data_IF_984060956752
#
_entry.id   IF_984060956752
#
_cell.length_a   1.000
_cell.length_b   1.000
_cell.length_c   1.000
_cell.angle_alpha   90.00
_cell.angle_beta   90.00
_cell.angle_gamma   90.00
#
_symmetry.space_group_name_H-M   'P 1'
#
loop_
_entity.id
_entity.type
_entity.pdbx_description
1 polymer ?
#
# COMPACT_ATOMS: atom_id res chain seq x y z
N UNK A 1 -7.29 9.04 -10.92
CA UNK A 1 -7.51 10.01 -10.28
C UNK A 1 -8.79 9.04 -9.53
N UNK A 2 -8.51 8.91 -8.48
CA UNK A 2 -10.31 8.19 -7.49
C UNK A 2 -10.77 9.63 -7.11
N UNK A 3 -11.59 10.51 -8.09
CA UNK A 3 -12.15 11.53 -8.06
C UNK A 3 -13.38 11.68 -7.13
N UNK A 4 -13.40 11.53 -6.31
CA UNK A 4 -15.18 11.93 -4.91
C UNK A 4 -15.76 10.49 -5.31
N UNK A 5 -15.55 9.61 -4.36
CA UNK A 5 -16.61 8.88 -4.03
C UNK A 5 -16.25 8.09 -2.62
N UNK A 6 -16.64 8.74 -1.64
CA UNK A 6 -16.16 8.36 0.15
C UNK A 6 -14.46 7.22 0.13
N UNK A 7 -14.23 8.35 -0.18
CA UNK A 7 -12.02 7.78 0.08
C UNK A 7 -12.02 6.80 1.78
N UNK A 8 -11.95 6.02 1.87
CA UNK A 8 -11.39 5.14 3.26
C UNK A 8 -10.06 4.70 2.70
N UNK A 9 -9.81 4.38 3.81
CA UNK A 9 -8.42 3.82 3.76
C UNK A 9 -8.25 2.44 4.36
N UNK A 10 -7.58 1.63 3.68
CA UNK A 10 -7.07 0.40 4.39
C UNK A 10 -5.87 0.11 4.57
N UNK A 11 -5.75 -0.72 5.66
CA UNK A 11 -4.25 -1.38 6.13
C UNK A 11 -3.79 -2.32 5.21
N UNK A 12 -2.28 -2.66 5.12
CA UNK A 12 -2.24 -3.58 4.74
C UNK A 12 -2.07 -4.99 5.26
N UNK A 13 -2.25 -6.23 4.41
CA UNK A 13 -2.30 -7.24 5.02
C UNK A 13 -0.63 -7.91 5.49
N UNK A 14 0.23 -7.24 5.04
CA UNK A 14 1.51 -7.67 5.14
C UNK A 14 2.64 -6.51 4.64
N UNK A 15 3.46 -6.26 5.05
CA UNK A 15 4.62 -5.51 5.03
C UNK A 15 5.87 -6.15 4.90
N UNK A 16 6.88 -5.77 3.81
CA UNK A 16 8.27 -6.09 3.39
C UNK A 16 9.01 -4.87 3.22
N UNK A 17 10.19 -5.37 4.13
CA UNK A 17 10.82 -4.18 4.12
C UNK A 17 12.47 -4.38 4.09
N UNK A 18 13.07 -4.80 2.70
CA UNK A 18 14.07 -5.71 2.89
C UNK A 18 14.94 -4.64 1.58
N UNK A 19 15.41 -3.15 1.60
CA UNK A 19 16.21 -2.52 0.80
C UNK A 19 17.25 -3.20 0.10
N UNK A 20 18.05 -4.06 1.07
CA UNK A 20 19.40 -4.03 0.75
C UNK A 20 19.17 -5.59 -0.26
N UNK A 21 17.96 -5.92 -0.30
CA UNK A 21 17.77 -6.52 -2.21
C UNK A 21 17.28 -6.11 -3.33
N UNK A 22 17.18 -4.76 -3.51
CA UNK A 22 17.86 -4.26 -4.18
C UNK A 22 16.17 -2.86 -4.22
N UNK A 23 15.87 -2.33 -5.33
CA UNK A 23 14.72 -1.45 -6.23
C UNK A 23 13.48 -2.62 -5.87
N UNK A 24 12.42 -2.44 -5.45
CA UNK A 24 10.76 -3.16 -5.44
C UNK A 24 10.82 -4.08 -4.13
N UNK A 25 11.73 -3.84 -3.24
CA UNK A 25 11.79 -4.70 -1.76
C UNK A 25 11.35 -4.04 -0.64
N UNK A 26 10.85 -2.57 -1.00
CA UNK A 26 10.01 -2.47 0.19
C UNK A 26 8.42 -1.81 -0.36
N UNK A 27 7.22 -3.08 0.12
CA UNK A 27 6.24 -2.80 -0.55
C UNK A 27 5.56 -3.03 0.71
N UNK A 28 4.05 -2.90 0.58
CA UNK A 28 3.01 -2.69 1.57
C UNK A 28 1.85 -4.23 0.38
N UNK A 29 1.40 -4.74 1.12
CA UNK A 29 0.18 -5.99 0.15
C UNK A 29 -1.09 -5.33 0.72
N UNK A 30 -1.59 -4.87 0.14
CA UNK A 30 -3.37 -4.82 0.45
C UNK A 30 -3.91 -5.13 -0.18
N UNK A 31 -5.58 -5.93 0.18
CA UNK A 31 -6.57 -6.78 0.15
C UNK A 31 -7.73 -6.07 -0.40
N UNK A 32 -8.08 -6.01 -1.55
CA UNK A 32 -9.56 -4.92 -1.86
C UNK A 32 -10.81 -6.16 -2.64
N UNK A 33 -11.99 -6.06 -2.29
CA UNK A 33 -12.95 -6.12 -3.15
C UNK A 33 -12.49 -6.02 -4.22
N UNK A 34 -12.93 -7.18 -5.36
CA UNK A 34 -13.81 -6.50 -6.69
C UNK A 34 -13.96 -5.15 -7.27
N UNK A 35 -15.03 -5.18 -6.55
CA UNK A 35 -16.18 -4.22 -6.87
C UNK A 35 -15.57 -2.70 -6.37
N UNK A 36 -14.61 -2.87 -5.53
CA UNK A 36 -13.82 -1.32 -5.34
C UNK A 36 -12.44 -0.88 -5.90
N UNK A 37 -12.31 -0.03 -6.45
CA UNK A 37 -10.54 1.01 -7.31
C UNK A 37 -10.61 1.73 -5.92
N UNK A 38 -8.73 1.03 -6.22
CA UNK A 38 -7.83 2.21 -5.42
C UNK A 38 -7.30 3.45 -6.18
N UNK A 39 -7.05 4.12 -5.22
CA UNK A 39 -5.87 5.50 -5.76
C UNK A 39 -4.47 5.13 -6.19
N UNK A 40 -4.13 6.04 -7.07
CA UNK A 40 -2.79 5.60 -7.68
C UNK A 40 -1.94 5.64 -6.67
N UNK A 41 -2.01 6.46 -5.52
CA UNK A 41 -0.38 6.55 -4.79
C UNK A 41 -1.16 5.57 -3.32
N UNK A 42 -0.28 4.80 -2.57
CA UNK A 42 0.11 5.05 -1.31
C UNK A 42 0.15 5.90 -0.32
N UNK A 43 -0.30 6.01 1.18
CA UNK A 43 0.31 6.77 1.98
C UNK A 43 0.92 5.83 2.75
N UNK A 44 2.25 6.68 3.47
CA UNK A 44 2.78 6.06 4.54
C UNK A 44 3.08 6.70 5.28
N UNK A 45 2.46 7.23 6.48
CA UNK A 45 2.50 8.20 7.70
C UNK A 45 3.68 7.56 8.81
N UNK A 46 4.80 7.78 8.46
CA UNK A 46 6.34 7.86 9.40
C UNK A 46 6.02 8.99 10.49
N UNK A 47 5.93 9.01 11.81
CA UNK A 47 5.35 9.43 12.84
C UNK A 47 6.48 11.03 13.25
N UNK A 48 7.29 11.13 11.88
CA UNK A 48 7.58 12.34 11.91
C UNK A 48 7.52 13.20 10.75
N UNK A 49 5.34 13.93 10.39
CA UNK A 49 4.69 14.64 9.91
C UNK A 49 5.27 14.73 8.46
N UNK A 50 5.52 13.59 8.07
CA UNK A 50 5.71 13.51 6.67
C UNK A 50 5.00 12.15 6.26
N UNK A 51 3.89 12.73 5.33
CA UNK A 51 3.60 11.74 4.50
C UNK A 51 4.34 11.41 3.51
N UNK A 52 4.45 10.32 3.29
CA UNK A 52 5.20 9.59 1.76
C UNK A 52 4.15 8.92 0.59
N UNK A 53 4.57 9.30 -0.60
CA UNK A 53 3.71 8.82 -1.67
C UNK A 53 3.98 7.81 -2.30
N UNK A 54 3.98 6.40 -1.86
CA UNK A 54 4.53 5.35 -2.85
C UNK A 54 3.53 5.07 -3.84
N UNK A 55 4.06 4.31 -5.05
CA UNK A 55 3.18 3.71 -6.40
C UNK A 55 2.28 2.66 -5.95
N UNK A 56 0.83 2.12 -5.76
CA UNK A 56 -0.10 0.94 -6.28
C UNK A 56 -0.16 0.63 -7.53
N UNK A 57 0.25 -1.06 -7.36
CA UNK A 57 0.15 -2.10 -8.50
C UNK A 57 -0.73 -2.67 -8.50
N UNK A 58 -1.63 -3.08 -9.06
CA UNK A 58 -2.67 -3.92 -8.97
C UNK A 58 -2.28 -5.70 -9.55
N UNK A 59 -1.99 -6.67 -8.43
CA UNK A 59 -1.77 -7.73 -8.63
C UNK A 59 -2.99 -9.10 -9.02
N UNK A 60 -2.80 -9.81 -9.59
CA UNK A 60 -3.78 -10.61 -9.81
C UNK A 60 -3.19 -12.10 -9.26
N UNK A 61 -2.04 -12.70 -9.05
CA UNK A 61 -1.45 -13.72 -8.31
C UNK A 61 -1.28 -13.35 -6.95
N UNK A 62 -1.14 -14.65 -6.63
CA UNK A 62 -1.21 -14.80 -4.80
C UNK A 62 0.22 -14.61 -4.91
N UNK A 63 0.43 -13.51 -3.44
CA UNK A 63 1.85 -12.48 -3.18
C UNK A 63 1.90 -13.23 -2.20
N UNK A 64 3.41 -13.86 -1.65
CA UNK A 64 4.30 -14.09 -0.18
C UNK A 64 3.05 -14.92 0.33
N UNK A 65 2.54 -15.49 -0.10
CA UNK A 65 2.06 -16.69 0.99
C UNK A 65 0.35 -16.52 1.28
N UNK A 66 -0.10 -14.53 0.93
CA UNK A 66 -1.40 -14.67 1.48
C UNK A 66 -2.73 -15.25 0.37
N UNK A 67 -3.51 -16.14 0.94
CA UNK A 67 -4.55 -17.05 0.56
C UNK A 67 -5.30 -15.71 0.04
N UNK A 68 -5.48 -15.38 -1.04
CA UNK A 68 -6.15 -14.74 -2.17
C UNK A 68 -7.57 -15.27 -1.53
N UNK A 69 -8.44 -14.33 -0.82
CA UNK A 69 -10.24 -14.45 -0.18
C UNK A 69 -10.64 -14.42 -1.87
N UNK A 70 -11.81 -15.22 -2.44
CA UNK A 70 -12.61 -15.31 -3.14
C UNK A 70 -13.02 -14.15 -3.44
N UNK A 71 -13.70 -13.49 -4.58
CA UNK A 71 -14.28 -12.07 -4.79
C UNK A 71 -13.13 -10.76 -4.67
N UNK A 72 -12.20 -10.86 -4.53
CA UNK A 72 -10.64 -9.88 -4.44
C UNK A 72 -9.79 -10.31 -4.46
N UNK A 73 -9.01 -8.76 -4.72
CA UNK A 73 -7.68 -8.85 -5.95
C UNK A 73 -6.49 -8.29 -4.63
N UNK A 74 -5.52 -8.22 -5.21
CA UNK A 74 -4.37 -7.74 -4.60
C UNK A 74 -3.73 -6.09 -5.07
N UNK A 75 -3.33 -5.69 -4.35
CA UNK A 75 -2.44 -4.41 -4.54
C UNK A 75 -1.30 -4.31 -4.00
N UNK A 76 -0.18 -4.03 -4.40
CA UNK A 76 1.16 -4.10 -4.13
C UNK A 76 1.64 -2.14 -4.35
N UNK A 77 1.99 -1.66 -2.60
CA UNK A 77 2.50 -0.17 -2.65
C UNK A 77 3.52 -0.04 -2.30
N UNK A 78 4.17 0.02 -3.24
CA UNK A 78 5.82 0.35 -3.33
C UNK A 78 6.23 1.82 -2.68
N UNK A 79 7.65 1.81 -1.88
CA UNK A 79 7.73 2.84 -1.26
C UNK A 79 9.49 2.96 -1.80
N UNK A 80 9.31 4.21 -2.56
CA UNK A 80 11.07 4.42 -3.21
C UNK A 80 12.16 3.59 -1.97
N UNK A 81 12.76 2.75 -2.44
CA UNK A 81 14.02 2.55 -1.43
C UNK A 81 14.54 3.21 -0.88
N UNK A 82 15.05 4.65 -1.69
CA UNK A 82 15.77 5.72 -1.21
C UNK A 82 15.34 6.35 0.22
N UNK A 83 14.19 6.64 -0.08
CA UNK A 83 13.35 6.80 1.31
C UNK A 83 13.12 5.44 2.06
N UNK A 84 12.98 4.56 1.88
CA UNK A 84 13.45 3.28 3.24
C UNK A 84 14.54 3.69 3.84
N UNK A 85 15.56 3.49 3.36
CA UNK A 85 17.15 3.51 3.66
C UNK A 85 17.33 5.02 4.56
N UNK A 86 16.78 5.77 3.66
CA UNK A 86 17.03 7.00 5.00
C UNK A 86 16.04 6.71 6.41
N UNK A 87 14.66 6.55 6.45
CA UNK A 87 14.52 6.19 7.55
C UNK A 87 15.23 4.94 8.21
N UNK A 88 15.73 3.89 7.84
CA UNK A 88 16.25 2.92 8.15
C UNK A 88 17.46 3.80 8.96
N UNK A 89 18.50 4.19 8.31
CA UNK A 89 19.74 4.93 8.85
C UNK A 89 19.06 6.05 10.19
N UNK A 90 18.25 6.79 9.85
CA UNK A 90 17.66 7.40 11.07
C UNK A 90 16.71 6.64 12.51
N UNK A 91 17.61 5.11 12.68
CA UNK A 91 16.69 4.37 13.31
C UNK A 91 15.33 4.11 13.55
N UNK A 92 14.53 4.06 12.03
CA UNK A 92 13.31 4.07 12.35
C UNK A 92 12.53 3.00 11.01
N UNK A 93 13.37 1.74 11.12
CA UNK A 93 13.19 0.55 10.80
C UNK A 93 11.77 -0.33 11.19
N UNK A 94 11.79 0.32 12.18
CA UNK A 94 10.27 -0.45 13.26
C UNK A 94 9.07 0.45 12.47
N UNK A 95 8.83 1.63 12.39
CA UNK A 95 7.91 2.63 11.97
C UNK A 95 7.54 2.15 10.36
N UNK A 96 8.51 2.29 9.62
CA UNK A 96 8.39 1.26 8.28
C UNK A 96 7.53 0.02 8.28
N UNK A 97 7.86 -0.89 9.56
CA UNK A 97 7.34 -2.39 9.59
C UNK A 97 5.88 -2.49 10.18
N UNK A 98 5.51 -0.99 10.61
CA UNK A 98 4.43 -1.22 11.15
C UNK A 98 2.79 -0.94 9.90
N UNK A 99 2.10 -1.90 10.57
CA UNK A 99 0.82 -2.27 9.38
C UNK A 99 -0.02 -0.88 9.67
N UNK A 100 0.00 0.07 10.40
CA UNK A 100 -0.86 1.26 10.84
C UNK A 100 -0.41 2.40 10.27
N UNK A 101 0.73 2.47 9.66
CA UNK A 101 1.76 3.51 8.55
C UNK A 101 1.21 3.78 7.53
N UNK A 102 0.35 2.33 6.95
CA UNK A 102 0.44 2.34 5.10
C UNK A 102 -0.93 2.21 5.27
N UNK A 103 -1.39 2.82 4.31
CA UNK A 103 -2.85 3.42 3.69
C UNK A 103 -2.83 3.64 2.54
N UNK A 104 -3.63 2.64 1.82
CA UNK A 104 -4.00 2.95 0.26
C UNK A 104 -5.25 3.29 0.43
N UNK A 105 -5.89 4.56 -0.36
CA UNK A 105 -7.48 5.13 -0.71
C UNK A 105 -7.64 4.52 -1.36
N UNK A 106 -9.63 3.87 -1.18
CA UNK A 106 -9.88 2.62 -2.10
C UNK A 106 -11.71 3.52 -1.72
N UNK A 107 -11.83 3.29 -2.83
CA UNK A 107 -13.54 3.60 -3.60
C UNK A 107 -14.93 3.05 -4.46
N UNK A 108 -15.99 3.34 -4.60
CA UNK A 108 -16.70 2.85 -5.87
C UNK A 108 -16.14 3.27 -6.98
N UNK A 109 -16.09 2.81 -8.00
CA UNK A 109 -16.06 3.18 -9.25
C UNK A 109 -17.07 4.13 -9.63
N UNK A 110 -16.95 4.97 -10.60
CA UNK A 110 -18.18 5.80 -10.49
C UNK A 110 -19.50 5.32 -11.28
N UNK A 111 -19.30 4.63 -12.14
CA UNK A 111 -20.48 3.94 -12.49
C UNK A 111 -21.18 2.76 -12.29
N UNK A 112 -22.00 2.95 -11.23
CA UNK A 112 -22.85 1.73 -10.42
C UNK A 112 -24.50 2.29 -10.03
N UNK A 113 -24.10 3.12 -10.42
CA UNK A 113 -25.88 4.09 -10.36
C UNK A 113 -26.40 3.74 -11.56
N UNK A 114 -27.45 3.10 -11.82
CA UNK A 114 -28.37 3.56 -12.88
C UNK A 114 -29.05 4.67 -13.09
#
# INVERSE_FOLDING_TARGET
>A
MVSQLTQSYIHPEKIVVRPWLGQHHVYAVFMLPNNYVYDQFIKVNLLVNKTFCGTAVKFTQAIDDINLKPGHYLVRGYLQTRTALKYIFAGKINDLKQINNWQLGYGKPKDATN
#
